data_IF_771430610394
#
_entry.id   IF_771430610394
#
_cell.length_a   1.000
_cell.length_b   1.000
_cell.length_c   1.000
_cell.angle_alpha   90.00
_cell.angle_beta   90.00
_cell.angle_gamma   90.00
#
_symmetry.space_group_name_H-M   'P 1'
#
loop_
_entity.id
_entity.type
_entity.pdbx_description
1 polymer ?
#
# COMPACT_ATOMS: atom_id res chain seq x y z
N UNK A 1 -0.89 -6.04 26.47
CA UNK A 1 -1.67 -6.29 25.34
C UNK A 1 -2.20 -5.27 24.66
N UNK A 2 -2.41 -4.97 23.00
CA UNK A 2 -2.90 -3.87 22.63
C UNK A 2 -4.47 -4.13 22.21
N UNK A 3 -5.57 -3.53 22.59
CA UNK A 3 -6.82 -3.71 21.47
C UNK A 3 -7.47 -2.84 21.46
N UNK A 4 -8.28 -2.39 20.16
CA UNK A 4 -8.84 -1.38 20.01
C UNK A 4 -9.85 -2.11 18.94
N UNK A 5 -11.33 -1.98 19.43
CA UNK A 5 -12.25 -2.21 18.64
C UNK A 5 -13.40 -0.75 18.85
N UNK A 6 -13.72 -1.12 17.21
CA UNK A 6 -14.94 0.37 17.07
C UNK A 6 -15.78 -0.70 16.39
N UNK A 7 -17.16 0.23 16.19
CA UNK A 7 -18.28 -0.11 15.37
C UNK A 7 -18.08 -0.94 13.81
N UNK A 8 -18.65 -2.22 13.71
CA UNK A 8 -19.09 -3.14 14.94
C UNK A 8 -18.50 -3.76 15.44
N UNK A 9 -17.37 -3.98 15.54
CA UNK A 9 -16.82 -5.48 16.22
C UNK A 9 -16.59 -4.87 17.81
N UNK A 10 -17.10 -3.65 18.38
CA UNK A 10 -17.02 -2.91 19.41
C UNK A 10 -18.12 -4.24 20.36
N UNK A 11 -19.35 -3.82 19.34
CA UNK A 11 -20.77 -4.57 19.98
C UNK A 11 -20.71 -5.55 19.80
N UNK A 12 -20.33 -6.44 18.99
CA UNK A 12 -20.30 -7.86 17.88
C UNK A 12 -19.29 -8.57 19.41
N UNK A 13 -18.09 -7.95 19.96
CA UNK A 13 -17.33 -8.86 20.40
C UNK A 13 -17.50 -8.85 21.72
N UNK A 14 -18.62 -7.84 22.19
CA UNK A 14 -19.24 -7.34 23.92
C UNK A 14 -19.09 -8.49 24.31
N UNK A 15 -18.29 -9.01 25.80
CA UNK A 15 -18.16 -9.98 26.60
C UNK A 15 -17.02 -11.18 26.12
N UNK A 16 -16.58 -11.25 24.76
CA UNK A 16 -15.72 -12.41 24.09
C UNK A 16 -14.15 -11.84 23.94
N UNK A 17 -13.30 -12.90 23.97
CA UNK A 17 -12.04 -12.57 23.43
C UNK A 17 -12.09 -12.46 22.18
N UNK A 18 -11.84 -11.31 21.96
CA UNK A 18 -11.49 -10.92 20.53
C UNK A 18 -10.61 -11.30 19.20
N UNK A 19 -9.70 -12.30 20.06
CA UNK A 19 -8.28 -12.63 19.62
C UNK A 19 -8.95 -14.32 18.86
N UNK A 20 -10.25 -15.02 20.04
CA UNK A 20 -11.03 -15.93 19.69
C UNK A 20 -12.02 -15.34 18.20
N UNK A 21 -13.04 -14.24 18.85
CA UNK A 21 -13.84 -13.57 18.04
C UNK A 21 -13.54 -13.64 16.43
N UNK A 22 -11.89 -13.07 16.52
CA UNK A 22 -11.82 -12.78 15.12
C UNK A 22 -11.19 -13.70 14.09
N UNK A 23 -10.84 -14.84 15.02
CA UNK A 23 -10.39 -16.46 13.85
C UNK A 23 -11.85 -17.18 13.67
N UNK A 24 -13.02 -16.92 14.39
CA UNK A 24 -14.50 -17.17 13.91
C UNK A 24 -14.76 -16.66 13.13
N UNK A 25 -13.94 -15.55 12.43
CA UNK A 25 -14.93 -15.17 11.18
C UNK A 25 -14.74 -15.64 10.19
N UNK A 26 -15.97 -15.86 9.40
CA UNK A 26 -16.26 -16.54 8.04
C UNK A 26 -16.21 -15.18 7.05
N UNK A 27 -16.06 -16.40 5.86
CA UNK A 27 -16.34 -15.38 4.58
C UNK A 27 -14.98 -15.86 3.50
N UNK A 28 -14.63 -15.08 2.38
CA UNK A 28 -14.09 -15.36 1.00
C UNK A 28 -12.35 -15.55 1.86
N UNK A 29 -12.06 -15.87 1.39
CA UNK A 29 -10.51 -16.30 2.17
C UNK A 29 -9.35 -16.05 0.64
N UNK A 30 -8.63 -14.81 0.72
CA UNK A 30 -7.84 -14.51 -0.10
C UNK A 30 -6.29 -15.20 0.59
N UNK A 31 -5.76 -15.69 1.31
CA UNK A 31 -4.58 -15.95 1.66
C UNK A 31 -4.57 -16.88 3.11
N UNK A 32 -4.06 -18.10 2.97
CA UNK A 32 -3.62 -18.68 4.38
C UNK A 32 -2.75 -19.48 4.14
N UNK A 33 -1.67 -18.82 5.50
CA UNK A 33 -0.57 -19.55 5.59
C UNK A 33 -0.20 -20.04 6.77
N UNK A 34 0.83 -20.92 7.36
CA UNK A 34 0.78 -21.20 8.63
C UNK A 34 0.75 -20.41 9.88
N UNK A 35 1.33 -18.87 9.61
CA UNK A 35 1.32 -17.85 10.41
C UNK A 35 0.32 -17.14 10.33
N UNK A 36 -0.26 -16.82 8.91
CA UNK A 36 -0.50 -15.47 8.53
C UNK A 36 -2.00 -15.94 7.92
N UNK A 37 -3.66 -15.61 7.76
CA UNK A 37 -4.93 -15.36 7.47
C UNK A 37 -5.61 -14.59 7.39
N UNK A 38 -5.24 -13.97 5.73
CA UNK A 38 -6.38 -12.89 4.91
C UNK A 38 -7.88 -13.33 4.74
N UNK A 39 -8.56 -12.40 4.97
CA UNK A 39 -10.44 -13.04 4.39
C UNK A 39 -10.93 -11.67 4.23
N UNK A 40 -11.79 -11.43 3.44
CA UNK A 40 -13.23 -10.71 3.56
C UNK A 40 -14.53 -11.23 4.28
N UNK A 41 -15.10 -10.54 5.07
CA UNK A 41 -16.34 -10.81 5.90
C UNK A 41 -17.18 -9.93 5.46
N UNK A 42 -18.49 -9.78 6.26
CA UNK A 42 -19.47 -9.42 6.36
C UNK A 42 -20.19 -8.91 7.33
N UNK A 43 -20.71 -7.87 8.04
CA UNK A 43 -21.06 -7.13 9.17
C UNK A 43 -22.17 -6.57 8.75
N UNK A 44 -23.66 -6.69 9.04
CA UNK A 44 -24.43 -5.97 8.81
C UNK A 44 -24.41 -5.17 6.90
N UNK A 45 -24.12 -6.24 6.06
CA UNK A 45 -24.37 -6.07 4.73
C UNK A 45 -23.08 -4.99 4.45
N UNK A 46 -22.38 -4.65 5.04
CA UNK A 46 -20.75 -4.19 5.30
C UNK A 46 -19.58 -5.08 5.09
N UNK A 47 -18.93 -4.99 4.00
CA UNK A 47 -17.69 -5.60 3.66
C UNK A 47 -16.48 -4.82 4.63
N UNK A 48 -15.53 -6.32 4.77
CA UNK A 48 -14.17 -5.99 5.93
C UNK A 48 -13.10 -7.09 5.54
N UNK A 49 -11.93 -6.44 5.57
CA UNK A 49 -10.69 -6.89 5.23
C UNK A 49 -10.37 -7.51 6.80
N UNK A 50 -9.98 -8.85 6.58
CA UNK A 50 -9.28 -9.09 7.92
C UNK A 50 -7.93 -9.83 8.51
N UNK A 51 -6.86 -9.30 8.63
CA UNK A 51 -5.92 -10.19 8.58
C UNK A 51 -5.02 -10.32 9.55
N UNK A 52 -4.86 -11.87 10.27
CA UNK A 52 -5.08 -12.39 11.30
C UNK A 52 -2.92 -12.67 11.09
N UNK A 53 -2.11 -12.60 12.01
CA UNK A 53 -0.79 -12.59 12.20
C UNK A 53 -0.66 -13.49 13.13
N UNK A 54 -0.48 -14.86 13.01
CA UNK A 54 0.19 -15.93 14.34
C UNK A 54 2.06 -16.03 14.26
N UNK A 55 2.40 -16.50 15.66
CA UNK A 55 3.54 -16.73 15.65
C UNK A 55 4.24 -17.67 14.34
N UNK A 56 5.13 -16.95 13.95
CA UNK A 56 6.09 -17.43 12.83
C UNK A 56 7.22 -18.40 12.98
N UNK A 57 7.85 -18.37 14.49
CA UNK A 57 8.46 -18.91 14.89
C UNK A 57 10.08 -18.33 14.74
N UNK A 58 10.88 -18.54 15.43
CA UNK A 58 12.35 -18.00 15.41
C UNK A 58 13.11 -18.27 14.41
N UNK A 59 12.81 -19.56 13.31
CA UNK A 59 13.52 -19.91 12.56
C UNK A 59 13.53 -19.06 11.81
N UNK A 60 12.10 -18.44 11.33
CA UNK A 60 11.43 -17.60 10.26
C UNK A 60 12.59 -15.80 10.21
N UNK A 61 12.02 -15.58 11.94
CA UNK A 61 12.86 -14.64 12.32
C UNK A 61 14.29 -14.53 11.81
N UNK A 62 15.50 -15.33 12.06
CA UNK A 62 16.67 -15.29 12.29
C UNK A 62 16.87 -16.08 10.39
N UNK A 63 16.08 -16.45 9.96
CA UNK A 63 16.46 -16.56 7.72
C UNK A 63 16.03 -15.07 7.62
N UNK A 64 15.20 -14.35 7.89
CA UNK A 64 14.78 -13.16 7.50
C UNK A 64 16.24 -12.43 7.71
N UNK A 65 16.49 -11.95 9.08
CA UNK A 65 17.13 -11.31 9.79
C UNK A 65 19.21 -11.83 8.92
N UNK A 66 19.06 -13.09 8.68
CA UNK A 66 20.30 -12.82 7.63
C UNK A 66 20.28 -12.76 6.56
N UNK A 67 19.06 -12.76 5.94
CA UNK A 67 18.96 -12.17 4.71
C UNK A 67 18.42 -10.29 4.21
N UNK A 68 18.75 -10.04 5.99
CA UNK A 68 18.89 -8.84 5.89
C UNK A 68 17.46 -8.17 5.15
N UNK A 69 16.32 -9.00 5.56
CA UNK A 69 15.19 -8.60 5.63
C UNK A 69 14.32 -8.76 6.77
N UNK A 70 14.04 -7.21 7.50
CA UNK A 70 12.99 -7.16 8.52
C UNK A 70 11.36 -8.16 8.51
N UNK A 71 11.59 -9.14 9.38
CA UNK A 71 10.20 -10.30 9.24
C UNK A 71 9.18 -8.95 9.80
N UNK A 72 8.06 -9.42 9.03
CA UNK A 72 6.47 -8.71 9.29
C UNK A 72 5.93 -9.48 10.34
N UNK A 73 6.22 -9.04 11.86
CA UNK A 73 5.97 -9.79 13.09
C UNK A 73 4.85 -9.67 13.07
N UNK A 74 3.59 -9.21 13.05
CA UNK A 74 2.34 -8.89 13.51
C UNK A 74 1.58 -7.36 12.44
N UNK A 75 0.26 -7.55 12.83
CA UNK A 75 -0.19 -6.60 12.14
C UNK A 75 -0.06 -4.76 12.36
N UNK A 76 0.89 -4.61 13.62
CA UNK A 76 1.32 -3.22 14.02
C UNK A 76 1.73 -2.54 13.30
N UNK A 77 2.81 -2.86 12.02
CA UNK A 77 2.88 -2.10 11.31
C UNK A 77 1.63 -1.37 10.45
N UNK A 78 0.69 -2.29 9.82
CA UNK A 78 -0.01 -1.74 9.08
C UNK A 78 -1.51 -1.08 9.57
N UNK A 79 -1.15 -1.59 11.08
CA UNK A 79 -1.95 -0.28 12.01
C UNK A 79 -1.34 1.03 12.41
N UNK A 80 -0.49 1.16 12.86
CA UNK A 80 0.90 2.61 12.30
C UNK A 80 1.01 3.16 11.22
N UNK A 81 1.00 2.40 10.44
CA UNK A 81 1.15 3.14 9.08
C UNK A 81 -0.71 3.73 8.37
N UNK A 82 -1.67 3.11 8.76
CA UNK A 82 -3.18 3.70 8.61
C UNK A 82 -3.12 5.06 9.63
N UNK A 83 -2.87 4.84 11.09
CA UNK A 83 -3.02 5.83 11.69
C UNK A 83 -1.95 7.20 11.04
N UNK A 84 -0.85 7.25 10.83
CA UNK A 84 -0.38 7.96 10.39
C UNK A 84 -0.39 8.76 9.07
N UNK A 85 -0.95 8.03 8.18
CA UNK A 85 -1.67 8.55 7.44
C UNK A 85 -2.81 8.91 6.93
N UNK A 86 -3.67 8.81 8.10
CA UNK A 86 -5.01 9.67 8.32
C UNK A 86 -4.87 10.87 9.03
N UNK A 87 -3.93 10.57 10.04
CA UNK A 87 -3.25 12.28 10.39
C UNK A 87 -2.63 12.93 9.35
N UNK A 88 -2.12 12.68 8.38
CA UNK A 88 -1.46 13.47 7.43
C UNK A 88 -2.48 13.75 6.85
N UNK A 89 -3.73 13.04 6.36
CA UNK A 89 -4.51 13.48 5.23
C UNK A 89 -4.67 12.85 4.15
N UNK A 90 -3.67 11.70 4.15
CA UNK A 90 -3.30 10.87 2.82
C UNK A 90 -4.69 9.99 3.09
N UNK A 91 -5.40 9.79 2.05
CA UNK A 91 -6.92 8.50 1.88
C UNK A 91 -6.28 7.29 1.84
N UNK A 92 -6.92 6.56 2.81
CA UNK A 92 -5.68 5.04 3.00
C UNK A 92 -7.85 4.22 3.48
N UNK A 93 -7.17 3.15 4.06
CA UNK A 93 -8.21 2.20 4.45
C UNK A 93 -8.38 2.66 5.72
N UNK A 94 -9.65 2.58 6.15
CA UNK A 94 -10.13 2.74 7.89
C UNK A 94 -10.28 1.64 8.59
N UNK A 95 -8.89 1.35 9.41
CA UNK A 95 -9.01 0.23 10.60
C UNK A 95 -10.30 0.60 11.66
N UNK A 96 -11.14 -0.77 11.91
CA UNK A 96 -12.14 -0.72 12.59
C UNK A 96 -12.01 -1.80 13.94
N UNK A 97 -10.81 -2.55 13.62
CA UNK A 97 -10.46 -3.48 15.05
C UNK A 97 -8.95 -3.53 14.67
N UNK A 98 -8.37 -3.75 16.25
CA UNK A 98 -6.73 -4.23 16.09
C UNK A 98 -6.48 -4.85 17.14
N UNK A 99 -5.98 -6.19 17.54
CA UNK A 99 -5.61 -6.51 18.53
C UNK A 99 -4.22 -7.01 18.40
N UNK A 100 -3.15 -6.91 19.60
CA UNK A 100 -1.98 -7.44 19.86
C UNK A 100 -1.66 -7.99 21.30
N UNK A 101 -1.10 -9.32 21.33
CA UNK A 101 -0.80 -9.87 22.37
C UNK A 101 0.54 -11.11 22.00
N UNK A 102 1.25 -10.91 23.28
CA UNK A 102 2.52 -12.29 23.31
C UNK A 102 3.83 -11.30 23.21
N UNK A 103 4.59 -11.55 24.30
CA UNK A 103 5.70 -10.55 24.40
C UNK A 103 6.76 -11.33 23.64
N UNK A 104 6.49 -12.41 23.52
CA UNK A 104 7.80 -12.92 22.35
C UNK A 104 7.23 -13.01 20.98
N UNK A 105 8.44 -12.30 20.57
CA UNK A 105 7.83 -11.90 18.62
C UNK A 105 8.15 -13.24 18.00
N UNK A 106 8.55 -14.31 18.43
CA UNK A 106 8.57 -15.52 17.19
C UNK A 106 6.79 -15.90 17.58
N UNK A 107 5.97 -15.80 19.04
CA UNK A 107 4.72 -16.16 18.88
C UNK A 107 3.56 -15.43 19.21
N UNK A 108 3.96 -14.03 18.69
CA UNK A 108 2.84 -12.97 18.88
C UNK A 108 1.68 -13.53 17.98
N UNK A 109 0.93 -12.76 18.30
CA UNK A 109 -0.46 -13.68 17.85
C UNK A 109 -1.50 -11.89 17.55
N UNK A 110 -1.58 -11.11 16.54
CA UNK A 110 -2.39 -9.69 16.04
C UNK A 110 -3.29 -9.75 14.99
N UNK A 111 -3.92 -9.01 15.06
CA UNK A 111 -5.09 -9.04 13.95
C UNK A 111 -5.52 -7.60 13.59
N UNK A 112 -5.57 -6.99 12.12
CA UNK A 112 -6.37 -6.08 11.86
C UNK A 112 -7.78 -6.18 11.18
N UNK A 113 -8.57 -5.37 11.62
CA UNK A 113 -9.62 -5.23 10.84
C UNK A 113 -9.55 -4.21 10.06
N UNK A 114 -9.80 -3.86 8.27
CA UNK A 114 -10.08 -2.71 8.21
C UNK A 114 -11.44 -2.54 7.40
N UNK A 115 -12.49 -1.56 7.20
CA UNK A 115 -13.08 -1.26 6.12
C UNK A 115 -12.84 -1.45 4.73
N UNK A 116 -13.97 -2.68 3.84
CA UNK A 116 -14.02 -2.48 2.84
C UNK A 116 -13.57 -1.40 1.70
N UNK A 117 -12.80 -0.77 0.48
CA UNK A 117 -13.07 0.24 0.08
C UNK A 117 -13.62 -0.47 -1.14
N UNK A 118 -14.98 -0.36 -1.67
CA UNK A 118 -15.91 -0.41 -2.33
C UNK A 118 -17.21 0.51 -2.79
N UNK A 119 -17.77 0.47 -4.06
CA UNK A 119 -16.74 -0.02 -5.46
C UNK A 119 -15.49 0.85 -5.67
N UNK A 120 -15.02 -0.07 -6.22
CA UNK A 120 -13.21 0.44 -6.60
C UNK A 120 -12.70 -0.23 -7.78
N UNK A 121 -11.64 0.51 -8.68
CA UNK A 121 -10.71 0.08 -9.51
C UNK A 121 -9.37 0.46 -8.93
N UNK A 122 -8.59 -0.28 -8.86
CA UNK A 122 -7.20 -0.16 -8.89
C UNK A 122 -6.73 0.33 -10.32
N UNK A 123 -5.44 1.62 -10.20
CA UNK A 123 -5.13 1.92 -11.36
C UNK A 123 -4.16 1.15 -12.19
N UNK A 124 -3.85 -0.39 -11.48
CA UNK A 124 -3.45 -1.10 -12.68
C UNK A 124 -4.45 -1.28 -14.26
N UNK A 125 -5.60 -1.73 -13.37
CA UNK A 125 -6.68 -2.42 -14.06
C UNK A 125 -7.27 -1.42 -14.93
N UNK A 126 -7.27 0.39 -14.45
CA UNK A 126 -7.49 1.54 -14.99
C UNK A 126 -7.03 1.80 -15.98
N UNK A 127 -5.22 1.27 -16.17
CA UNK A 127 -5.06 1.88 -17.34
C UNK A 127 -4.08 0.58 -18.07
N UNK A 128 -4.75 -0.91 -17.89
CA UNK A 128 -4.60 -1.59 -18.68
C UNK A 128 -3.83 -1.28 -20.16
N UNK A 129 -4.72 -0.55 -20.55
CA UNK A 129 -5.26 -0.14 -22.15
C UNK A 129 -5.06 1.17 -22.47
N UNK A 130 -4.53 1.74 -21.76
CA UNK A 130 -4.13 3.24 -21.67
C UNK A 130 -2.87 3.69 -22.94
N UNK A 131 -2.24 2.33 -23.78
CA UNK A 131 -1.22 2.44 -24.33
C UNK A 131 -1.76 2.72 -25.92
N UNK A 132 -2.50 1.76 -25.74
CA UNK A 132 -3.79 1.67 -26.93
C UNK A 132 -5.05 2.70 -27.10
N UNK A 133 -5.33 2.79 -25.77
CA UNK A 133 -6.47 4.00 -25.82
C UNK A 133 -6.55 4.83 -25.33
N UNK A 134 -5.74 6.23 -24.97
CA UNK A 134 -5.27 6.74 -24.02
C UNK A 134 -6.74 7.86 -23.73
N UNK A 135 -6.09 7.57 -22.13
CA UNK A 135 -7.66 8.78 -21.65
C UNK A 135 -7.92 10.04 -21.92
N UNK A 136 -8.71 10.80 -21.56
CA UNK A 136 -8.81 12.07 -21.76
C UNK A 136 -7.11 12.40 -21.36
N UNK A 137 -6.60 13.58 -21.74
CA UNK A 137 -5.17 14.58 -21.58
C UNK A 137 -5.40 14.66 -19.99
N UNK A 138 -6.39 15.83 -19.48
CA UNK A 138 -6.79 15.97 -18.39
C UNK A 138 -6.80 15.13 -17.17
N UNK A 139 -8.01 14.34 -17.69
CA UNK A 139 -8.13 12.77 -16.68
C UNK A 139 -6.43 11.98 -16.55
N UNK A 140 -6.00 11.97 -17.31
CA UNK A 140 -4.60 11.14 -17.23
C UNK A 140 -3.77 12.23 -15.84
N UNK A 141 -3.68 13.45 -16.47
CA UNK A 141 -2.50 14.66 -15.58
C UNK A 141 -2.88 14.43 -14.03
N UNK A 142 -4.79 14.56 -14.00
CA UNK A 142 -5.08 14.96 -13.00
C UNK A 142 -4.26 13.33 -12.20
N UNK A 143 -4.66 12.32 -12.28
CA UNK A 143 -4.18 10.77 -11.98
C UNK A 143 -2.90 10.73 -11.50
N UNK A 144 -2.26 11.28 -12.39
CA UNK A 144 -0.67 11.27 -12.19
C UNK A 144 -0.60 12.61 -10.81
N UNK A 145 -0.61 13.67 -10.96
CA UNK A 145 -1.09 14.55 -9.93
C UNK A 145 -1.59 13.82 -8.59
N UNK A 146 -2.70 13.24 -8.73
CA UNK A 146 -3.12 12.88 -7.65
C UNK A 146 -2.41 11.80 -6.94
N UNK A 147 -1.89 10.38 -7.47
CA UNK A 147 -0.96 9.46 -6.95
C UNK A 147 0.78 10.32 -6.23
N UNK A 148 1.36 11.30 -7.07
CA UNK A 148 2.52 12.43 -6.74
C UNK A 148 2.20 12.77 -5.63
N UNK A 149 0.86 13.49 -5.40
CA UNK A 149 0.84 14.29 -4.09
C UNK A 149 0.77 13.05 -2.79
N UNK A 150 -0.45 12.10 -3.02
CA UNK A 150 -0.30 11.09 -1.52
C UNK A 150 0.94 10.49 -1.62
N UNK A 151 1.91 9.82 -2.55
CA UNK A 151 2.87 9.50 -2.60
C UNK A 151 4.05 10.50 -1.53
N UNK A 152 3.85 11.49 -1.78
CA UNK A 152 5.07 12.94 -1.43
C UNK A 152 4.63 12.82 -0.10
N UNK A 153 3.45 12.74 0.38
CA UNK A 153 2.11 13.29 1.29
C UNK A 153 2.69 12.18 2.33
N UNK A 154 2.59 10.78 1.73
CA UNK A 154 2.97 9.39 2.66
C UNK A 154 4.39 9.92 2.97
N UNK A 155 5.47 9.96 2.24
CA UNK A 155 6.90 10.14 2.40
C UNK A 155 7.08 11.06 3.39
N UNK A 156 5.84 12.15 3.57
CA UNK A 156 6.75 13.60 4.00
C UNK A 156 6.27 13.56 5.62
N UNK A 157 5.13 12.65 5.45
CA UNK A 157 4.88 11.95 7.15
C UNK A 157 5.16 11.40 7.60
N UNK A 158 6.77 10.91 7.00
CA UNK A 158 7.61 9.63 7.77
C UNK A 158 7.14 8.14 7.43
N UNK A 159 6.28 8.03 6.39
CA UNK A 159 5.74 6.64 5.48
C UNK A 159 6.58 6.29 4.76
N UNK A 160 6.66 5.27 4.35
CA UNK A 160 7.21 4.44 3.21
C UNK A 160 6.54 3.50 3.35
N UNK A 161 5.91 2.87 2.01
CA UNK A 161 4.99 1.83 1.78
C UNK A 161 5.55 0.42 1.32
N UNK A 162 6.75 0.08 1.09
CA UNK A 162 7.61 -0.67 0.75
C UNK A 162 6.93 -1.51 -0.63
N UNK A 163 5.86 -1.61 -0.78
CA UNK A 163 5.12 -2.12 -2.18
C UNK A 163 4.22 -0.95 -2.56
N UNK A 164 4.94 0.03 -3.51
CA UNK A 164 4.06 1.14 -3.62
C UNK A 164 3.82 1.12 -5.02
N UNK A 165 3.08 0.03 -5.59
CA UNK A 165 2.37 -0.22 -7.14
C UNK A 165 1.46 0.91 -7.24
N UNK A 166 1.33 0.60 -8.82
CA UNK A 166 -0.49 1.59 -8.88
C UNK A 166 -1.60 0.57 -8.54
N UNK A 167 -1.24 -0.49 -8.71
CA UNK A 167 -2.54 -1.82 -8.34
C UNK A 167 -2.64 -1.37 -7.00
N UNK A 168 -1.85 -1.07 -5.56
CA UNK A 168 -2.00 -0.31 -4.52
C UNK A 168 -3.28 1.13 -4.44
N UNK A 169 -3.33 1.57 -5.53
CA UNK A 169 -4.06 2.73 -5.65
C UNK A 169 -5.58 2.48 -6.39
N UNK A 170 -6.50 2.74 -5.21
CA UNK A 170 -8.20 2.59 -5.54
C UNK A 170 -8.19 3.88 -5.86
N UNK A 171 -9.45 4.07 -7.06
CA UNK A 171 -10.05 4.95 -7.24
C UNK A 171 -11.74 4.80 -7.04
N UNK A 172 -11.91 5.22 -6.32
CA UNK A 172 -13.60 5.24 -6.22
C UNK A 172 -14.50 5.65 -7.32
N UNK A 173 -14.74 4.49 -7.30
CA UNK A 173 -15.84 4.50 -8.44
C UNK A 173 -17.58 5.16 -8.48
N UNK A 174 -17.90 5.51 -7.04
CA UNK A 174 -19.32 5.47 -6.55
C UNK A 174 -20.13 6.47 -7.54
N UNK A 175 -19.19 7.40 -8.25
CA UNK A 175 -19.59 8.04 -9.23
C UNK A 175 -18.90 8.48 -10.28
N UNK A 176 -19.38 9.20 -11.23
CA UNK A 176 -18.42 9.10 -12.70
C UNK A 176 -17.23 9.85 -12.21
N UNK A 177 -16.02 9.55 -12.57
CA UNK A 177 -14.74 9.99 -12.57
C UNK A 177 -14.27 10.74 -13.93
N UNK A 178 -14.01 11.76 -12.84
CA UNK A 178 -14.10 13.19 -14.10
C UNK A 178 -12.43 13.91 -13.35
N UNK A 179 -12.12 14.45 -14.52
CA UNK A 179 -10.36 14.94 -14.11
C UNK A 179 -10.37 16.26 -13.00
N UNK A 180 -11.50 16.81 -12.54
CA UNK A 180 -11.83 17.59 -11.59
C UNK A 180 -12.32 16.50 -10.12
N UNK A 181 -13.26 15.48 -10.04
CA UNK A 181 -13.70 14.99 -9.05
C UNK A 181 -13.57 13.63 -9.11
N UNK A 182 -12.22 13.28 -8.41
CA UNK A 182 -12.19 11.51 -8.24
C UNK A 182 -11.82 11.66 -7.01
N UNK A 183 -11.63 10.13 -6.38
CA UNK A 183 -10.40 10.17 -5.33
C UNK A 183 -10.17 8.75 -5.02
N UNK A 184 -9.08 8.80 -4.61
CA UNK A 184 -8.14 7.82 -4.62
C UNK A 184 -7.37 7.36 -3.31
N UNK A 185 -7.43 6.02 -2.92
CA UNK A 185 -6.86 5.34 -1.45
C UNK A 185 -5.72 4.35 -1.65
N UNK A 186 -4.81 4.87 -0.90
CA UNK A 186 -3.57 3.96 -1.08
C UNK A 186 -4.37 2.22 0.10
N UNK A 187 -3.71 1.34 -0.10
CA UNK A 187 -4.22 0.25 0.43
C UNK A 187 -2.33 -1.11 0.47
N UNK A 188 -2.71 -1.84 0.63
CA UNK A 188 -1.78 -2.85 1.25
C UNK A 188 -0.71 -2.26 2.22
N UNK A 189 -0.41 -1.60 3.09
CA UNK A 189 0.18 -1.21 4.06
C UNK A 189 0.83 -2.40 5.16
N UNK A 190 0.60 -3.41 4.77
CA UNK A 190 0.89 -4.31 5.78
C UNK A 190 2.60 -4.49 5.96
N UNK A 191 3.38 -4.59 5.19
CA UNK A 191 4.80 -3.64 5.66
C UNK A 191 5.15 -2.48 5.66
N UNK A 192 4.26 -1.56 5.77
CA UNK A 192 4.55 0.06 5.53
C UNK A 192 5.44 0.10 6.92
N UNK A 193 6.48 1.28 6.73
CA UNK A 193 7.37 1.34 7.92
C UNK A 193 7.21 2.95 8.14
N UNK A 194 6.75 3.05 9.67
CA UNK A 194 6.43 4.56 9.93
C UNK A 194 7.81 5.17 10.57
N UNK A 195 7.99 6.43 10.61
CA UNK A 195 9.44 6.89 11.29
C UNK A 195 8.94 8.62 11.22
N UNK A 196 9.81 9.07 12.01
CA UNK A 196 9.70 10.51 11.76
C UNK A 196 9.91 11.51 10.60
N UNK A 197 11.00 10.68 10.29
CA UNK A 197 11.31 10.86 8.68
C UNK A 197 11.54 9.50 7.76
N UNK A 198 11.45 9.61 6.60
CA UNK A 198 11.88 8.27 5.32
C UNK A 198 13.42 8.53 4.96
N UNK A 199 13.89 7.78 5.44
CA UNK A 199 15.33 7.63 4.76
C UNK A 199 15.66 7.26 3.40
N UNK A 200 16.35 8.35 2.86
CA UNK A 200 16.43 8.53 1.51
C UNK A 200 16.55 6.88 0.42
N UNK A 201 17.20 6.02 0.77
CA UNK A 201 16.71 4.08 0.27
C UNK A 201 15.29 4.30 0.52
N UNK A 202 14.42 4.42 1.05
CA UNK A 202 13.37 3.70 1.34
C UNK A 202 12.72 4.08 0.44
N UNK A 203 12.88 5.84 0.21
CA UNK A 203 11.80 6.69 -0.93
C UNK A 203 12.05 6.28 -2.25
N UNK A 204 13.55 6.25 -2.09
CA UNK A 204 13.67 6.11 -3.79
C UNK A 204 13.57 4.25 -3.95
N UNK A 205 13.06 3.52 -3.04
CA UNK A 205 13.09 2.27 -3.23
C UNK A 205 10.90 1.85 -3.60
N UNK A 206 10.41 2.84 -2.62
CA UNK A 206 8.64 3.11 -3.34
C UNK A 206 9.08 3.95 -4.64
N UNK A 207 9.43 5.26 -5.06
CA UNK A 207 9.39 5.50 -6.35
C UNK A 207 10.13 4.39 -7.21
N UNK A 208 11.24 3.87 -6.89
CA UNK A 208 11.47 3.06 -8.50
C UNK A 208 10.57 1.38 -8.03
N UNK A 209 9.68 1.15 -7.07
CA UNK A 209 8.51 0.34 -7.65
C UNK A 209 7.30 0.61 -8.24
N UNK A 210 6.71 2.34 -7.93
CA UNK A 210 6.03 3.01 -8.48
C UNK A 210 5.93 3.13 -10.21
N UNK A 211 7.67 3.64 -10.25
CA UNK A 211 7.88 3.66 -11.58
C UNK A 211 7.92 2.69 -12.62
N UNK A 212 8.09 1.38 -11.72
CA UNK A 212 8.51 0.38 -12.57
C UNK A 212 6.80 -0.35 -13.25
N UNK A 213 5.82 0.04 -11.62
CA UNK A 213 4.61 -0.87 -11.94
C UNK A 213 3.42 0.10 -13.28
N UNK A 214 4.22 0.85 -13.57
CA UNK A 214 3.74 2.22 -14.60
C UNK A 214 4.39 2.54 -15.71
N UNK A 215 5.36 1.49 -16.15
CA UNK A 215 6.28 1.05 -17.52
C UNK A 215 5.52 1.39 -18.60
N UNK A 216 4.82 0.07 -18.48
CA UNK A 216 3.88 -0.17 -19.64
C UNK A 216 2.29 0.62 -19.94
N UNK A 217 1.81 1.52 -19.36
CA UNK A 217 0.63 2.55 -19.38
C UNK A 217 0.51 3.42 -20.63
N UNK A 218 1.64 3.44 -21.20
CA UNK A 218 1.81 4.86 -21.97
C UNK A 218 2.06 6.02 -21.39
N UNK A 219 2.86 6.46 -20.19
CA UNK A 219 3.47 7.28 -19.85
C UNK A 219 4.87 8.06 -20.76
N UNK A 220 4.39 9.77 -20.93
CA UNK A 220 5.40 10.14 -21.66
C UNK A 220 6.52 10.66 -20.68
N UNK A 221 7.73 11.37 -21.40
CA UNK A 221 8.46 12.22 -20.84
C UNK A 221 7.70 13.63 -19.87
N UNK A 222 7.40 14.20 -20.45
CA UNK A 222 6.27 14.97 -19.76
C UNK A 222 5.03 14.76 -18.85
N UNK A 223 4.78 13.59 -18.56
CA UNK A 223 3.86 13.15 -17.25
C UNK A 223 4.77 12.53 -16.25
N UNK A 224 5.83 11.78 -16.66
CA UNK A 224 6.95 11.56 -15.90
C UNK A 224 7.45 13.07 -15.08
N UNK A 225 7.87 13.78 -15.78
CA UNK A 225 8.31 15.03 -15.34
C UNK A 225 6.79 16.16 -14.16
N UNK A 226 5.97 15.87 -14.85
CA UNK A 226 4.66 16.56 -14.34
C UNK A 226 4.26 15.84 -12.83
N UNK A 227 4.95 14.62 -12.46
CA UNK A 227 4.86 13.53 -11.70
C UNK A 227 5.86 14.22 -10.35
N UNK A 228 7.13 14.42 -11.07
CA UNK A 228 8.25 14.91 -9.99
C UNK A 228 7.77 16.00 -9.60
N UNK A 229 7.59 17.41 -10.16
CA UNK A 229 6.80 18.67 -9.60
C UNK A 229 6.05 18.27 -9.14
N UNK A 230 4.96 17.24 -8.96
CA UNK A 230 3.98 17.41 -7.84
C UNK A 230 4.55 16.32 -6.73
N UNK A 231 5.49 15.99 -6.76
CA UNK A 231 5.84 14.84 -5.81
C UNK A 231 6.39 15.59 -4.83
N UNK A 232 7.79 16.40 -5.47
CA UNK A 232 9.08 16.64 -4.91
C UNK A 232 8.25 18.08 -4.47
N UNK A 233 7.41 19.00 -5.10
CA UNK A 233 7.15 20.55 -4.89
C UNK A 233 7.92 21.27 -5.14
N UNK A 234 8.95 21.17 -6.01
CA UNK A 234 10.02 22.11 -6.27
C UNK A 234 10.01 22.43 -7.95
N UNK A 235 10.91 23.24 -8.40
CA UNK A 235 10.57 23.85 -9.87
C UNK A 235 11.62 22.81 -10.37
N UNK A 236 11.17 22.08 -11.84
CA UNK A 236 11.84 20.76 -12.14
C UNK A 236 13.52 21.32 -12.06
N UNK A 237 13.84 22.38 -12.84
CA UNK A 237 15.55 22.36 -12.88
C UNK A 237 16.41 21.69 -11.54
N UNK A 238 15.56 22.51 -10.39
CA UNK A 238 16.23 21.84 -8.93
C UNK A 238 15.96 20.39 -9.08
N UNK A 239 14.77 19.67 -9.05
CA UNK A 239 14.95 18.34 -9.23
C UNK A 239 15.62 17.57 -10.31
N UNK A 240 15.61 17.72 -11.30
CA UNK A 240 16.93 17.25 -12.52
C UNK A 240 18.23 17.61 -11.80
N UNK A 241 18.44 18.74 -11.90
CA UNK A 241 19.87 18.50 -10.92
C UNK A 241 19.98 17.75 -9.33
N UNK A 242 19.60 18.15 -8.58
CA UNK A 242 19.73 17.59 -7.01
C UNK A 242 19.27 15.90 -7.01
N UNK A 243 17.93 15.15 -8.04
CA UNK A 243 18.17 13.94 -7.94
C UNK A 243 18.56 13.07 -9.47
N UNK A 244 19.37 13.89 -9.95
CA UNK A 244 19.76 13.27 -11.02
C UNK A 244 20.57 11.99 -11.28
N UNK A 245 21.03 11.69 -9.72
CA UNK A 245 21.48 10.03 -9.47
C UNK A 245 20.64 9.24 -9.74
N UNK A 246 19.57 9.82 -8.56
CA UNK A 246 17.99 9.10 -8.51
C UNK A 246 17.23 8.65 -10.00
N UNK A 247 17.48 9.78 -10.53
CA UNK A 247 16.70 9.56 -12.35
C UNK A 247 17.40 8.98 -12.85
N UNK A 248 18.66 8.64 -13.07
CA UNK A 248 19.45 7.74 -13.79
C UNK A 248 19.48 6.40 -13.00
N UNK A 249 19.40 5.89 -11.61
CA UNK A 249 19.02 4.67 -11.49
C UNK A 249 17.42 3.97 -11.64
N UNK A 250 16.66 4.91 -11.81
CA UNK A 250 15.75 4.82 -11.96
C UNK A 250 15.09 4.01 -13.39
N UNK A 251 15.63 4.96 -14.29
CA UNK A 251 15.65 4.56 -15.53
C UNK A 251 16.41 3.04 -16.16
N UNK A 252 17.56 3.38 -15.54
CA UNK A 252 18.54 1.84 -15.63
C UNK A 252 18.18 0.70 -14.99
N UNK A 253 17.10 1.03 -13.51
CA UNK A 253 16.79 -0.19 -12.71
C UNK A 253 15.18 -0.60 -13.68
N UNK A 254 15.00 0.05 -14.45
CA UNK A 254 13.52 -0.20 -15.44
C UNK A 254 14.02 -0.88 -16.44
N UNK A 255 14.59 0.00 -17.32
CA UNK A 255 15.25 -1.15 -18.28
C UNK A 255 15.91 -2.54 -18.26
N UNK A 256 16.45 -3.16 -16.60
CA UNK A 256 16.91 -3.96 -16.38
C UNK A 256 15.73 -4.63 -16.30
N UNK A 257 14.65 -4.64 -15.26
CA UNK A 257 13.73 -5.62 -14.85
C UNK A 257 12.87 -5.60 -15.88
N UNK A 258 12.45 -4.92 -17.61
CA UNK A 258 12.15 -5.01 -18.55
C UNK A 258 12.90 -5.78 -19.46
N UNK A 259 14.26 -5.75 -19.70
CA UNK A 259 14.62 -7.05 -20.12
C UNK A 259 14.42 -8.24 -19.37
N UNK A 260 14.35 -8.30 -18.20
CA UNK A 260 13.87 -9.62 -17.29
C UNK A 260 12.70 -9.64 -17.83
N UNK A 261 11.48 -9.04 -17.77
CA UNK A 261 10.16 -9.83 -18.19
C UNK A 261 10.02 -9.90 -19.70
N UNK A 262 11.16 -9.39 -20.48
CA UNK A 262 11.09 -9.98 -22.42
C UNK A 262 11.89 -11.53 -21.87
N UNK A 263 12.42 -11.70 -21.14
CA UNK A 263 13.44 -12.84 -21.15
C UNK A 263 12.53 -14.11 -20.29
N UNK A 264 11.60 -14.08 -19.52
CA UNK A 264 10.98 -14.56 -18.63
C UNK A 264 9.66 -14.94 -18.60
N UNK A 265 9.41 -14.02 -19.05
CA UNK A 265 7.78 -13.95 -19.48
C UNK A 265 7.09 -13.04 -17.99
N UNK A 266 5.62 -13.33 -17.95
CA UNK A 266 4.88 -13.07 -16.60
C UNK A 266 5.03 -13.89 -15.64
N UNK A 267 6.39 -14.85 -15.53
CA UNK A 267 5.84 -16.18 -14.79
C UNK A 267 7.71 -15.60 -13.77
N UNK A 268 7.08 -14.57 -12.91
CA UNK A 268 7.53 -14.19 -11.35
C UNK A 268 6.64 -14.74 -10.41
#
# INVERSE_FOLDING_TARGET
MRLILVEPFKSLWAGQDAFVAVEALQGQVYRELEGRRTLRTEVDGRGYFVKIHRGIGWGEIVKNLLSAKLPVLGAGQEWRAIQRLTEAGVPTMTAVAYGERGSNPAAQHSFIVTEELAPTTDLEQLTLNWAQQPPEARLKRALIAEVAKMVGGMHRAGVNHRDCYICHFLLHTEKPVTADDFRLSVIDLHRAQVRSAVPLRWRNKDLAALYFSALDIGLTRRDKLRFLRTYFQRPLRDILRDEARLLAWLEHKADKLYARKQRYGDAL
#
